data_IF_385804923092
#
_entry.id   IF_385804923092
#
_cell.length_a   1.000
_cell.length_b   1.000
_cell.length_c   1.000
_cell.angle_alpha   90.00
_cell.angle_beta   90.00
_cell.angle_gamma   90.00
#
_symmetry.space_group_name_H-M   'P 1'
#
loop_
_entity.id
_entity.type
_entity.pdbx_description
1 polymer ?
#
# COMPACT_ATOMS: atom_id res chain seq x y z
N UNK A 1 15.79 18.02 -4.49
CA UNK A 1 14.74 19.13 -4.14
C UNK A 1 13.27 18.71 -5.09
N UNK A 2 12.06 18.80 -4.46
CA UNK A 2 11.06 18.87 -5.00
C UNK A 2 10.60 19.14 -6.88
N UNK A 3 9.82 18.37 -7.67
CA UNK A 3 9.59 19.01 -8.70
C UNK A 3 8.71 19.92 -8.31
N UNK A 4 8.59 20.73 -9.73
CA UNK A 4 7.56 22.08 -9.37
C UNK A 4 6.26 21.54 -9.76
N UNK A 5 6.08 20.04 -10.53
CA UNK A 5 4.62 19.17 -10.68
C UNK A 5 4.37 19.28 -9.11
N UNK A 6 5.03 18.70 -8.41
CA UNK A 6 4.59 18.29 -6.81
C UNK A 6 3.99 19.30 -6.02
N UNK A 7 4.62 20.36 -6.41
CA UNK A 7 4.30 21.87 -5.78
C UNK A 7 2.71 21.91 -6.63
N UNK A 8 2.79 21.77 -8.10
CA UNK A 8 1.32 22.20 -8.71
C UNK A 8 0.48 21.33 -8.58
N UNK A 9 0.47 20.09 -7.97
CA UNK A 9 -0.63 18.87 -7.82
C UNK A 9 -1.07 18.89 -6.66
N UNK A 10 -0.72 19.82 -5.44
CA UNK A 10 -0.99 19.85 -4.07
C UNK A 10 -2.64 20.68 -4.22
N UNK A 11 -2.36 21.49 -4.47
CA UNK A 11 -3.62 22.78 -4.25
C UNK A 11 -4.62 21.62 -5.01
N UNK A 12 -4.62 21.09 -6.44
CA UNK A 12 -5.88 20.40 -7.65
C UNK A 12 -6.27 19.39 -6.37
N UNK A 13 -5.65 18.51 -5.63
CA UNK A 13 -5.36 17.50 -4.85
C UNK A 13 -6.83 18.15 -3.50
N UNK A 14 -6.39 19.06 -3.40
CA UNK A 14 -6.56 19.76 -2.13
C UNK A 14 -8.18 20.23 -2.48
N UNK A 15 -8.37 20.50 -3.74
CA UNK A 15 -9.74 20.48 -3.96
C UNK A 15 -10.55 19.56 -4.49
N UNK A 16 -9.75 18.65 -5.11
CA UNK A 16 -10.69 17.55 -5.53
C UNK A 16 -10.81 16.42 -4.64
N UNK A 17 -10.01 15.61 -3.95
CA UNK A 17 -9.85 14.83 -2.84
C UNK A 17 -10.26 15.52 -1.25
N UNK A 18 -9.31 16.09 -1.05
CA UNK A 18 -9.37 16.46 0.46
C UNK A 18 -11.04 17.41 0.80
N UNK A 19 -11.25 18.28 -0.33
CA UNK A 19 -12.40 19.07 0.02
C UNK A 19 -14.00 17.71 0.01
N UNK A 20 -13.78 16.53 -1.10
CA UNK A 20 -14.50 15.98 -0.76
C UNK A 20 -15.13 14.66 -0.01
N UNK A 21 -13.08 14.59 0.64
CA UNK A 21 -13.46 13.04 1.81
C UNK A 21 -13.58 14.21 3.10
N UNK A 22 -13.48 15.20 3.61
CA UNK A 22 -14.17 16.21 4.79
C UNK A 22 -15.38 16.03 4.61
N UNK A 23 -16.29 16.16 3.70
CA UNK A 23 -17.69 15.96 3.56
C UNK A 23 -18.39 14.48 2.81
N UNK A 24 -17.63 13.76 2.96
CA UNK A 24 -18.05 12.45 2.74
C UNK A 24 -18.61 12.16 4.29
N UNK A 25 -19.81 11.73 3.96
CA UNK A 25 -20.64 11.15 4.76
C UNK A 25 -21.21 9.73 4.89
N UNK A 26 -20.88 8.84 4.37
CA UNK A 26 -21.14 7.51 3.38
C UNK A 26 -19.88 7.16 2.65
N UNK A 27 -20.44 5.83 2.44
CA UNK A 27 -18.76 4.97 1.97
C UNK A 27 -19.13 4.86 0.83
N UNK A 28 -19.96 5.55 -0.30
CA UNK A 28 -20.17 6.01 -1.68
C UNK A 28 -19.73 7.34 -1.84
N UNK A 29 -19.78 8.03 -0.65
CA UNK A 29 -18.80 9.10 -1.08
C UNK A 29 -17.37 9.50 -1.24
N UNK A 30 -17.13 8.16 -0.30
CA UNK A 30 -15.54 8.01 -0.38
C UNK A 30 -15.16 7.18 -1.79
N UNK A 31 -15.95 6.62 -1.99
CA UNK A 31 -15.64 5.81 -3.21
C UNK A 31 -15.44 6.44 -4.50
N UNK A 32 -16.40 7.75 -4.41
CA UNK A 32 -15.99 8.74 -5.18
C UNK A 32 -15.35 9.30 -5.32
N UNK A 33 -14.79 9.68 -4.34
CA UNK A 33 -13.52 10.78 -3.89
C UNK A 33 -12.36 10.64 -4.66
N UNK A 34 -12.03 9.17 -4.34
CA UNK A 34 -10.90 8.35 -4.73
C UNK A 34 -11.15 7.72 -6.53
N UNK A 35 -12.35 7.90 -7.02
CA UNK A 35 -12.61 7.73 -8.82
C UNK A 35 -12.07 7.95 -9.24
N UNK A 36 -11.11 8.88 -9.42
CA UNK A 36 -10.22 9.47 -10.03
C UNK A 36 -9.43 8.84 -11.40
N UNK A 37 -9.12 8.78 -12.72
CA UNK A 37 -8.97 7.88 -13.59
C UNK A 37 -7.59 8.03 -14.08
N UNK A 38 -6.67 7.78 -13.02
CA UNK A 38 -4.55 8.28 -13.46
C UNK A 38 -4.55 7.34 -14.80
N UNK A 39 -3.41 8.07 -15.47
CA UNK A 39 -2.29 7.42 -16.31
C UNK A 39 -1.61 6.19 -16.11
N UNK A 40 -1.91 4.95 -16.95
CA UNK A 40 -1.24 3.57 -16.30
C UNK A 40 -0.29 4.04 -17.73
N UNK A 41 0.87 3.34 -17.33
CA UNK A 41 2.18 2.98 -18.06
C UNK A 41 2.43 2.47 -19.26
N UNK A 42 2.25 2.82 -20.62
CA UNK A 42 2.53 1.88 -21.87
C UNK A 42 3.15 0.82 -21.59
N UNK A 43 3.00 -0.42 -21.96
CA UNK A 43 4.18 -1.68 -21.81
C UNK A 43 3.68 -2.48 -20.90
N UNK A 44 2.48 -2.27 -19.87
CA UNK A 44 1.92 -3.37 -19.45
C UNK A 44 0.79 -3.89 -19.63
N UNK A 45 0.65 -5.35 -19.39
CA UNK A 45 -0.56 -5.90 -19.59
C UNK A 45 -1.15 -6.27 -18.63
N UNK A 46 -2.59 -6.30 -18.61
CA UNK A 46 -3.62 -6.93 -17.38
C UNK A 46 -4.15 -8.28 -17.47
N UNK A 47 -4.12 -9.21 -16.81
CA UNK A 47 -4.83 -10.12 -16.97
C UNK A 47 -5.81 -10.77 -16.29
N UNK A 48 -7.20 -10.88 -15.96
CA UNK A 48 -8.03 -11.12 -15.01
C UNK A 48 -7.40 -12.51 -14.42
N UNK A 49 -7.78 -12.77 -13.37
CA UNK A 49 -7.11 -14.28 -12.51
C UNK A 49 -8.11 -14.15 -11.29
N UNK A 50 -7.32 -15.41 -10.43
CA UNK A 50 -7.80 -15.69 -9.10
C UNK A 50 -7.01 -16.75 -8.53
N UNK A 51 -6.11 -16.27 -7.49
CA UNK A 51 -5.19 -16.58 -6.95
C UNK A 51 -5.58 -16.91 -5.05
N UNK A 52 -5.55 -18.10 -4.70
CA UNK A 52 -5.80 -18.51 -3.55
C UNK A 52 -7.23 -18.26 -3.25
N UNK A 53 -8.60 -18.09 -4.04
CA UNK A 53 -9.73 -17.92 -4.45
C UNK A 53 -10.05 -16.34 -4.23
N UNK A 54 -9.01 -15.36 -4.30
CA UNK A 54 -9.10 -13.86 -4.66
C UNK A 54 -9.05 -13.77 -6.24
N UNK A 55 -9.52 -12.40 -6.57
CA UNK A 55 -9.96 -12.12 -7.84
C UNK A 55 -9.30 -11.07 -7.69
N UNK A 56 -8.34 -10.80 -8.28
CA UNK A 56 -8.32 -9.56 -9.69
C UNK A 56 -7.78 -10.00 -10.77
N UNK A 57 -6.37 -9.48 -10.75
CA UNK A 57 -5.15 -9.18 -11.53
C UNK A 57 -3.99 -9.33 -11.52
N UNK A 58 -3.15 -9.90 -12.98
CA UNK A 58 -2.03 -10.14 -13.15
C UNK A 58 -1.62 -8.72 -14.11
N UNK A 59 -0.38 -8.16 -13.49
CA UNK A 59 0.01 -7.01 -14.22
C UNK A 59 1.76 -7.54 -14.89
N UNK A 60 1.68 -7.44 -15.76
CA UNK A 60 3.01 -8.29 -16.51
C UNK A 60 3.83 -7.36 -17.98
N UNK A 61 5.15 -7.63 -18.01
CA UNK A 61 5.35 -6.99 -19.09
C UNK A 61 5.11 -6.87 -20.08
N UNK A 62 4.53 -6.11 -21.16
CA UNK A 62 3.69 -6.70 -22.53
C UNK A 62 4.48 -7.40 -23.80
N UNK A 63 5.29 -7.29 -23.43
CA UNK A 63 6.60 -7.61 -24.41
C UNK A 63 6.78 -9.36 -24.11
N UNK A 64 6.37 -10.13 -23.35
CA UNK A 64 6.40 -11.33 -22.71
C UNK A 64 7.39 -11.48 -22.02
N UNK A 65 8.14 -10.55 -21.51
CA UNK A 65 9.41 -10.98 -20.57
C UNK A 65 8.81 -11.26 -19.21
N UNK A 66 9.72 -12.51 -18.47
CA UNK A 66 9.08 -13.28 -17.67
C UNK A 66 10.19 -12.53 -16.34
N UNK A 67 9.37 -12.19 -15.14
CA UNK A 67 9.63 -11.79 -14.57
C UNK A 67 10.31 -12.57 -13.45
N UNK A 68 11.57 -12.13 -12.90
CA UNK A 68 12.53 -13.13 -11.05
C UNK A 68 11.83 -12.97 -10.30
N UNK A 69 10.76 -11.82 -10.09
CA UNK A 69 9.98 -11.39 -8.89
C UNK A 69 8.70 -11.37 -9.06
N UNK A 70 8.05 -11.69 -7.96
CA UNK A 70 6.62 -11.27 -8.20
C UNK A 70 5.99 -10.82 -7.13
N UNK A 71 5.09 -9.37 -7.45
CA UNK A 71 4.98 -9.06 -5.81
C UNK A 71 3.25 -9.21 -5.58
N UNK A 72 2.88 -9.50 -4.50
CA UNK A 72 1.37 -9.53 -3.97
C UNK A 72 1.16 -8.07 -3.59
N UNK A 73 0.40 -7.34 -4.48
CA UNK A 73 -0.27 -5.65 -4.10
C UNK A 73 -1.61 -5.46 -3.70
N UNK A 74 -1.77 -4.71 -2.66
CA UNK A 74 -2.47 -4.72 -1.73
C UNK A 74 -2.94 -3.22 -1.36
N UNK A 75 -3.91 -2.77 -2.76
CA UNK A 75 -4.14 -1.85 -2.55
C UNK A 75 -5.24 -0.56 -1.44
N UNK A 76 -4.44 0.84 -1.72
CA UNK A 76 -5.39 1.48 -0.67
C UNK A 76 -6.94 1.90 -1.21
N UNK A 77 -7.08 2.77 -0.17
CA UNK A 77 -8.49 3.14 -0.50
C UNK A 77 -9.16 2.91 1.02
N UNK A 78 -8.70 3.02 2.39
CA UNK A 78 -8.89 3.28 3.26
C UNK A 78 -10.08 1.67 3.93
N UNK A 79 -9.41 0.81 3.28
CA UNK A 79 -10.58 -0.43 3.04
C UNK A 79 -11.90 -0.38 2.76
N UNK A 80 -12.31 1.31 2.37
CA UNK A 80 -13.91 1.26 1.98
C UNK A 80 -14.07 1.49 0.22
N UNK A 81 -12.64 1.66 -0.26
CA UNK A 81 -13.15 1.92 -1.51
C UNK A 81 -11.98 1.31 -2.37
N UNK A 82 -11.18 1.89 -3.35
CA UNK A 82 -10.39 1.43 -4.52
C UNK A 82 -10.65 -0.17 -5.21
N UNK A 83 -9.48 -0.52 -6.16
CA UNK A 83 -9.68 -1.77 -6.74
C UNK A 83 -8.30 -1.66 -6.84
N UNK A 84 -7.93 -3.09 -7.44
CA UNK A 84 -6.97 -3.34 -8.39
C UNK A 84 -6.68 -3.02 -9.47
N UNK A 85 -7.61 -2.35 -9.99
CA UNK A 85 -7.93 -1.35 -11.49
C UNK A 85 -7.56 0.02 -11.20
N UNK A 86 -7.76 0.55 -10.30
CA UNK A 86 -7.64 2.01 -9.63
C UNK A 86 -6.19 2.09 -9.59
N UNK A 87 -5.68 1.07 -9.19
CA UNK A 87 -3.83 1.00 -8.58
C UNK A 87 -3.05 0.39 -10.09
N UNK A 88 -4.03 0.50 -11.34
CA UNK A 88 -2.72 -0.03 -12.66
C UNK A 88 -2.09 0.47 -12.45
N UNK A 89 -1.70 2.23 -12.17
CA UNK A 89 -0.58 3.15 -12.06
C UNK A 89 0.92 2.65 -11.38
N UNK A 90 0.05 1.99 -10.24
CA UNK A 90 1.72 1.44 -9.76
C UNK A 90 1.64 -0.08 -9.92
N UNK A 91 0.67 -0.55 -9.91
CA UNK A 91 1.07 -2.22 -10.62
C UNK A 91 1.37 -2.51 -12.15
N UNK A 92 0.95 -1.19 -13.08
CA UNK A 92 1.65 -1.91 -14.26
C UNK A 92 3.19 -0.72 -14.38
N UNK A 93 3.20 -0.41 -13.19
CA UNK A 93 4.48 0.89 -13.17
C UNK A 93 5.27 0.08 -12.95
N UNK A 94 5.12 -1.43 -12.29
CA UNK A 94 6.29 -2.26 -11.46
C UNK A 94 6.67 -3.16 -12.46
N UNK A 95 5.31 -3.83 -13.39
CA UNK A 95 5.41 -4.31 -14.78
C UNK A 95 6.23 -4.23 -16.08
N UNK A 96 6.23 -2.73 -15.74
CA UNK A 96 7.58 -1.72 -16.84
C UNK A 96 8.70 -2.15 -16.44
N UNK A 97 8.97 -2.32 -14.80
CA UNK A 97 10.62 -2.35 -14.38
C UNK A 97 11.03 -3.97 -13.72
N UNK A 98 9.80 -4.90 -15.10
CA UNK A 98 10.73 -6.60 -14.28
C UNK A 98 10.00 -7.24 -12.88
N UNK A 99 9.03 -6.57 -12.58
CA UNK A 99 8.20 -7.53 -11.67
C UNK A 99 7.01 -7.74 -11.82
N UNK A 100 6.32 -8.74 -11.62
CA UNK A 100 5.23 -9.65 -12.30
C UNK A 100 4.27 -8.96 -10.72
N UNK A 101 2.98 -8.72 -11.23
CA UNK A 101 2.55 -8.30 -9.83
C UNK A 101 1.00 -8.68 -9.97
N UNK A 102 0.47 -9.31 -8.55
CA UNK A 102 -0.51 -9.90 -8.40
C UNK A 102 -1.31 -8.78 -8.02
N UNK A 103 -2.46 -7.97 -8.29
CA UNK A 103 -3.23 -7.50 -7.65
C UNK A 103 -4.62 -7.31 -6.91
N UNK A 104 -4.72 -7.52 -6.08
CA UNK A 104 -5.76 -8.20 -5.37
C UNK A 104 -7.04 -7.48 -4.93
N UNK A 105 -7.87 -7.65 -5.00
CA UNK A 105 -9.15 -7.31 -4.87
C UNK A 105 -9.86 -8.04 -3.80
N UNK A 106 -9.28 -7.62 -1.89
CA UNK A 106 -9.64 -7.96 -1.05
C UNK A 106 -11.36 -7.19 -0.81
N UNK A 107 -12.11 -7.95 0.02
CA UNK A 107 -13.43 -7.56 0.91
C UNK A 107 -13.47 -6.07 1.52
N UNK A 108 -13.89 -5.36 0.99
CA UNK A 108 -13.87 -3.95 1.57
C UNK A 108 -15.53 -3.65 2.63
N UNK A 109 -14.86 -3.02 3.59
CA UNK A 109 -15.65 -2.17 4.64
C UNK A 109 -16.92 -1.54 3.83
N UNK A 110 -18.32 -0.86 4.26
CA UNK A 110 -18.45 -1.84 5.86
C UNK A 110 -18.94 -3.02 5.16
N UNK A 111 -19.34 -3.65 4.04
CA UNK A 111 -20.04 -4.46 3.70
C UNK A 111 -19.56 -5.76 3.95
N UNK A 112 -17.95 -5.51 4.58
CA UNK A 112 -16.94 -6.72 4.98
C UNK A 112 -15.84 -6.34 6.02
N UNK A 113 -16.49 -5.69 7.04
CA UNK A 113 -15.96 -5.28 8.10
C UNK A 113 -14.17 -6.50 8.27
N UNK A 114 -13.91 -5.86 9.13
CA UNK A 114 -12.52 -6.79 9.91
C UNK A 114 -12.92 -7.86 10.56
N UNK A 115 -12.40 -9.19 10.20
CA UNK A 115 -10.58 -9.28 9.72
C UNK A 115 -10.97 -9.67 7.91
N UNK A 116 -12.17 -9.84 7.47
CA UNK A 116 -12.10 -9.71 6.25
C UNK A 116 -11.38 -9.84 5.44
N UNK A 117 -10.60 -8.47 4.90
CA UNK A 117 -9.69 -8.33 4.09
C UNK A 117 -8.56 -8.75 4.51
N UNK A 118 -7.89 -9.07 5.93
CA UNK A 118 -6.51 -9.67 6.43
C UNK A 118 -6.78 -11.35 6.03
N UNK A 119 -8.19 -11.87 5.88
CA UNK A 119 -7.90 -13.01 5.48
C UNK A 119 -8.27 -13.62 4.08
N UNK A 120 -8.62 -12.11 2.99
CA UNK A 120 -8.12 -12.18 1.82
C UNK A 120 -6.75 -11.68 1.32
N UNK A 121 -6.45 -11.28 1.87
CA UNK A 121 -5.10 -11.32 1.43
C UNK A 121 -3.59 -12.40 2.11
N UNK A 122 -4.67 -13.01 3.20
CA UNK A 122 -3.77 -14.61 3.63
C UNK A 122 -3.97 -15.12 2.45
N UNK A 123 -5.27 -15.43 1.70
CA UNK A 123 -5.12 -16.70 0.88
C UNK A 123 -5.04 -16.05 -0.64
N UNK A 124 -4.81 -14.80 -0.64
CA UNK A 124 -3.53 -14.51 -2.02
C UNK A 124 -2.37 -14.78 -2.02
N UNK A 125 -1.57 -14.43 -0.63
CA UNK A 125 -0.57 -14.51 -0.34
C UNK A 125 -0.18 -15.91 -0.43
N UNK A 126 -0.84 -17.09 -0.02
CA UNK A 126 -0.85 -18.32 0.34
C UNK A 126 -0.87 -19.19 -1.11
N UNK A 127 -1.87 -18.60 -1.93
CA UNK A 127 -2.18 -18.84 -3.27
C UNK A 127 -1.54 -18.77 -4.33
N UNK A 128 -0.24 -18.18 -4.18
CA UNK A 128 0.71 -17.48 -4.81
C UNK A 128 1.58 -18.21 -4.21
N UNK A 129 2.13 -19.37 -2.98
CA UNK A 129 2.86 -20.23 -2.64
C UNK A 129 2.57 -21.85 -2.97
N UNK A 130 1.36 -21.89 -2.89
CA UNK A 130 0.88 -22.84 -3.82
C UNK A 130 0.72 -23.26 -5.08
N UNK A 131 0.58 -21.93 -5.95
CA UNK A 131 1.20 -21.87 -7.36
C UNK A 131 2.58 -22.21 -7.43
N UNK A 132 3.62 -22.40 -6.62
CA UNK A 132 4.70 -23.04 -6.65
C UNK A 132 5.78 -21.72 -7.04
N UNK A 133 5.19 -20.37 -6.52
CA UNK A 133 6.11 -19.10 -6.18
C UNK A 133 7.09 -19.29 -4.72
N UNK A 134 8.29 -19.45 -5.48
CA UNK A 134 9.37 -19.34 -4.04
C UNK A 134 9.23 -18.25 -3.30
N UNK A 135 9.15 -18.37 -1.73
CA UNK A 135 9.46 -17.31 -0.65
C UNK A 135 10.69 -16.30 -1.34
N UNK A 136 11.45 -16.90 -1.62
CA UNK A 136 12.45 -15.60 -2.33
C UNK A 136 12.56 -15.03 -3.69
N UNK A 137 11.45 -15.33 -4.32
CA UNK A 137 10.67 -14.90 -5.42
C UNK A 137 9.65 -13.83 -5.31
N UNK A 138 9.07 -13.61 -4.05
CA UNK A 138 7.97 -13.84 -3.40
C UNK A 138 8.63 -12.28 -2.70
N UNK A 139 7.48 -10.91 -3.44
CA UNK A 139 7.33 -9.62 -2.41
C UNK A 139 6.22 -9.44 -2.03
N UNK A 140 5.68 -8.39 -0.84
CA UNK A 140 4.64 -8.12 -0.63
C UNK A 140 4.56 -6.78 -0.51
N UNK A 141 3.42 -5.98 -0.86
CA UNK A 141 3.24 -4.49 -0.95
C UNK A 141 2.24 -3.82 -0.98
N UNK A 142 1.83 -3.03 -0.62
CA UNK A 142 1.03 -2.04 -0.49
C UNK A 142 0.75 -0.45 -0.35
N UNK A 143 -0.10 0.44 -0.39
CA UNK A 143 -0.46 1.89 -0.62
C UNK A 143 -1.39 2.29 0.88
N UNK A 144 -1.50 2.91 1.36
CA UNK A 144 -1.99 3.64 2.22
C UNK A 144 -2.57 2.57 3.60
N UNK A 145 -3.95 2.11 3.64
CA UNK A 145 -4.60 0.93 3.95
C UNK A 145 -3.93 -0.62 3.55
N UNK A 146 -3.62 -0.61 2.19
CA UNK A 146 -2.81 -1.98 1.78
C UNK A 146 -1.90 -1.81 1.75
N UNK A 147 -1.05 -0.92 3.11
CA UNK A 147 0.24 -0.90 3.12
C UNK A 147 0.48 -1.48 4.52
N UNK A 148 -0.47 -1.13 5.27
CA UNK A 148 -1.06 -1.43 6.83
C UNK A 148 -1.48 -2.92 6.42
N UNK A 149 -2.17 -3.29 5.54
CA UNK A 149 -2.79 -4.67 4.99
C UNK A 149 -1.92 -5.64 4.66
N UNK A 150 -0.83 -5.29 3.86
CA UNK A 150 0.56 -6.09 3.53
C UNK A 150 1.20 -6.84 5.09
N UNK A 151 1.12 -5.52 5.86
CA UNK A 151 2.05 -5.63 7.38
C UNK A 151 1.10 -6.91 8.03
N UNK A 152 -0.16 -6.07 7.88
CA UNK A 152 -1.41 -7.48 8.57
C UNK A 152 -1.34 -8.90 8.32
N UNK A 153 -1.41 -8.94 6.81
CA UNK A 153 -0.79 -10.25 6.21
C UNK A 153 0.23 -11.19 6.73
N UNK A 154 1.44 -10.37 6.58
CA UNK A 154 2.67 -10.65 6.90
C UNK A 154 3.00 -11.16 8.39
N UNK A 155 1.85 -10.69 9.87
CA UNK A 155 2.09 -10.80 10.77
C UNK A 155 1.22 -12.59 10.73
N UNK A 156 0.02 -12.09 9.94
CA UNK A 156 -0.84 -13.27 10.35
C UNK A 156 -0.35 -14.61 9.61
N UNK A 157 0.50 -14.47 8.80
CA UNK A 157 1.50 -15.33 7.96
C UNK A 157 2.63 -15.85 8.64
N UNK A 158 3.22 -15.01 9.83
CA UNK A 158 4.02 -15.42 10.56
C UNK A 158 3.30 -16.30 11.56
N UNK A 159 2.88 -15.78 12.22
CA UNK A 159 1.76 -16.84 13.32
C UNK A 159 1.25 -18.00 12.42
N UNK A 160 1.03 -18.18 11.37
CA UNK A 160 0.38 -19.88 10.83
C UNK A 160 2.00 -20.54 10.58
N UNK A 161 2.66 -19.66 10.17
CA UNK A 161 3.76 -20.74 9.91
C UNK A 161 4.55 -20.68 8.60
N UNK A 162 3.65 -19.78 7.80
CA UNK A 162 3.70 -19.87 6.28
C UNK A 162 5.43 -18.87 6.29
N UNK A 163 5.81 -19.18 5.08
CA UNK A 163 7.32 -18.48 4.65
C UNK A 163 7.06 -17.19 4.17
N UNK A 164 8.35 -16.46 4.88
CA UNK A 164 8.39 -15.23 4.57
C UNK A 164 8.56 -14.88 3.14
N UNK A 165 7.99 -13.96 2.59
CA UNK A 165 8.75 -13.24 1.15
C UNK A 165 9.92 -12.34 1.37
N UNK A 166 10.43 -12.66 0.16
CA UNK A 166 11.60 -11.88 0.36
C UNK A 166 11.67 -10.27 1.11
N UNK A 167 10.91 -9.93 0.20
CA UNK A 167 10.95 -8.00 0.37
C UNK A 167 9.59 -7.54 1.00
N UNK A 168 9.41 -6.95 1.64
CA UNK A 168 7.81 -5.35 1.77
C UNK A 168 8.11 -4.11 0.93
N UNK A 169 7.46 -3.86 0.62
CA UNK A 169 7.79 -2.21 -0.33
C UNK A 169 6.14 -1.55 0.53
N UNK A 170 6.08 -0.43 0.96
CA UNK A 170 5.17 0.35 1.30
C UNK A 170 4.92 1.77 0.69
N UNK A 171 3.83 2.18 0.83
CA UNK A 171 3.49 3.31 -0.06
C UNK A 171 2.77 4.52 1.23
N UNK A 172 3.43 5.70 2.01
CA UNK A 172 2.31 5.64 2.52
C UNK A 172 1.30 5.03 3.57
N UNK A 173 1.71 3.94 4.05
CA UNK A 173 1.37 3.18 5.08
C UNK A 173 0.57 2.96 6.10
N UNK A 174 -0.63 2.77 6.24
CA UNK A 174 -1.90 3.19 7.37
C UNK A 174 -1.45 1.84 8.75
N UNK A 175 -0.91 2.22 9.34
CA UNK A 175 -0.52 1.22 10.29
C UNK A 175 -1.08 1.34 11.98
N UNK A 176 -1.55 2.49 11.98
CA UNK A 176 -2.22 2.57 13.20
C UNK A 176 -3.77 3.64 13.09
N UNK A 177 -4.39 2.48 13.22
CA UNK A 177 -5.69 2.81 12.94
C UNK A 177 -6.55 3.78 14.39
N UNK A 178 -6.09 3.94 15.14
CA UNK A 178 -6.24 4.65 16.32
C UNK A 178 -5.91 6.05 16.24
N UNK A 179 -4.77 6.30 15.39
CA UNK A 179 -3.93 8.04 14.69
C UNK A 179 -3.31 8.44 16.01
N UNK A 180 -2.67 7.72 16.41
CA UNK A 180 -1.95 8.19 17.50
C UNK A 180 -0.72 8.69 17.35
N UNK A 181 -0.40 8.89 16.09
CA UNK A 181 0.68 9.73 15.62
C UNK A 181 0.81 11.08 15.58
N UNK A 182 1.78 11.80 15.92
CA UNK A 182 1.70 13.47 16.02
C UNK A 182 1.66 14.01 15.01
N UNK A 183 2.02 13.24 13.69
CA UNK A 183 1.91 14.14 12.14
C UNK A 183 -0.18 13.97 11.90
N UNK A 184 -0.69 13.06 12.52
CA UNK A 184 -2.16 13.33 12.39
C UNK A 184 -2.37 14.66 12.50
N UNK A 185 -2.82 15.39 13.68
CA UNK A 185 -2.53 16.55 14.00
C UNK A 185 -1.75 17.73 13.24
N UNK A 186 -0.14 17.66 13.15
CA UNK A 186 0.31 18.39 13.14
C UNK A 186 0.65 19.06 11.35
N UNK A 187 0.12 18.08 10.65
CA UNK A 187 -0.35 18.02 9.02
C UNK A 187 -1.28 17.64 8.55
N UNK A 188 -2.38 18.12 9.28
CA UNK A 188 -3.86 18.01 9.55
C UNK A 188 -4.30 18.94 8.17
N UNK A 189 -3.73 20.42 8.37
CA UNK A 189 -3.87 21.14 7.16
C UNK A 189 -2.63 21.24 6.07
N UNK A 190 -2.02 20.62 6.77
CA UNK A 190 -0.33 20.39 5.36
C UNK A 190 -0.65 19.37 4.44
N UNK A 191 -1.42 18.34 5.13
CA UNK A 191 -1.31 17.08 3.63
C UNK A 191 -2.46 17.78 2.82
N UNK A 192 -2.48 17.94 1.27
CA UNK A 192 -3.47 17.96 0.18
C UNK A 192 -4.41 17.12 0.30
N UNK A 193 -3.99 15.59 0.81
CA UNK A 193 -5.55 14.74 0.22
C UNK A 193 -6.16 14.26 1.48
N UNK A 194 -5.33 14.50 2.70
CA UNK A 194 -6.11 13.49 3.67
C UNK A 194 -6.27 14.63 4.74
N UNK A 195 -7.33 14.67 5.76
CA UNK A 195 -7.47 15.44 7.09
C UNK A 195 -7.32 14.74 8.25
N UNK A 196 -6.51 14.69 9.09
CA UNK A 196 -6.38 14.09 10.21
C UNK A 196 -7.47 13.88 11.57
N UNK A 197 -8.39 14.95 11.07
CA UNK A 197 -9.70 15.07 11.99
C UNK A 197 -10.64 14.14 11.63
N UNK A 198 -10.59 12.97 10.10
CA UNK A 198 -11.38 12.62 9.39
C UNK A 198 -10.41 10.76 9.03
N UNK A 199 -9.48 10.73 9.86
CA UNK A 199 -8.23 9.31 9.58
C UNK A 199 -9.24 8.35 10.39
N UNK A 200 -10.18 9.00 11.47
CA UNK A 200 -10.88 7.64 12.07
C UNK A 200 -12.15 7.62 11.69
N UNK A 201 -12.69 8.54 11.05
CA UNK A 201 -14.16 7.89 10.50
C UNK A 201 -13.85 6.38 9.46
N UNK A 202 -12.70 6.44 8.70
CA UNK A 202 -12.54 5.47 8.12
C UNK A 202 -11.89 4.21 8.48
N UNK A 203 -11.92 4.74 9.78
CA UNK A 203 -10.91 3.39 10.58
C UNK A 203 -12.29 2.85 11.45
N UNK A 204 -13.17 3.75 11.61
CA UNK A 204 -14.46 2.98 12.54
C UNK A 204 -14.88 2.66 11.36
N UNK A 205 -15.43 2.32 10.25
CA UNK A 205 -16.27 1.65 8.93
C UNK A 205 -15.30 -0.03 9.11
N UNK A 206 -13.98 -0.09 9.15
CA UNK A 206 -13.34 -1.01 8.80
C UNK A 206 -13.04 -1.53 10.25
N UNK A 207 -13.41 -1.59 11.39
CA UNK A 207 -13.23 -1.82 12.97
C UNK A 207 -14.52 -2.29 13.50
N UNK A 208 -15.39 -2.00 12.60
CA UNK A 208 -16.87 -2.06 13.08
C UNK A 208 -16.95 -2.49 14.88
N UNK A 209 -16.27 -2.00 15.35
CA UNK A 209 -16.44 -2.09 16.85
C UNK A 209 -15.13 -2.91 17.59
N UNK A 210 -14.65 -3.32 16.43
CA UNK A 210 -13.32 -4.39 17.05
C UNK A 210 -12.34 -3.03 17.41
N UNK A 211 -11.51 -3.63 18.40
CA UNK A 211 -10.16 -2.87 19.45
C UNK A 211 -9.35 -2.34 18.18
N UNK A 212 -8.89 -1.26 18.21
CA UNK A 212 -7.94 -0.53 16.96
C UNK A 212 -6.53 -0.58 17.31
N UNK A 213 -6.18 -1.58 18.38
CA UNK A 213 -5.22 -2.15 19.09
C UNK A 213 -4.65 -3.70 18.36
N UNK A 214 -6.22 -4.15 18.02
CA UNK A 214 -5.82 -5.37 17.38
C UNK A 214 -4.86 -5.45 16.60
N UNK A 215 -3.59 -6.33 16.30
CA UNK A 215 -2.23 -6.32 15.61
C UNK A 215 -2.82 -7.04 14.17
N UNK A 216 -3.42 -7.25 13.53
CA UNK A 216 -4.04 -7.28 12.31
C UNK A 216 -4.85 -6.43 11.81
N UNK A 217 -5.62 -5.82 12.74
CA UNK A 217 -6.03 -4.34 12.26
C UNK A 217 -5.12 -3.00 12.32
N UNK A 218 -3.99 -3.12 13.37
CA UNK A 218 -3.44 -2.08 13.32
C UNK A 218 -2.08 -2.84 13.37
N UNK A 219 -0.74 -2.70 12.61
CA UNK A 219 0.03 -3.85 13.07
C UNK A 219 1.19 -3.46 13.37
N UNK A 220 1.34 -1.66 13.98
CA UNK A 220 2.21 -1.23 14.23
C UNK A 220 2.30 -1.56 16.19
N UNK A 221 1.13 -1.62 16.26
CA UNK A 221 1.44 -3.02 17.89
C UNK A 221 1.18 -4.38 17.84
N UNK A 222 1.85 -4.70 16.54
CA UNK A 222 2.05 -5.96 16.68
C UNK A 222 3.41 -6.71 16.59
N UNK A 223 4.09 -7.57 17.27
CA UNK A 223 4.97 -8.56 16.83
C UNK A 223 6.13 -8.49 15.50
N UNK A 224 6.93 -7.37 15.52
CA UNK A 224 7.37 -6.98 14.16
C UNK A 224 8.54 -7.74 13.58
N UNK A 225 9.03 -8.64 14.78
CA UNK A 225 10.27 -9.69 14.97
C UNK A 225 10.20 -10.41 13.81
N UNK A 226 11.02 -10.67 13.12
CA UNK A 226 11.53 -11.68 11.75
C UNK A 226 10.46 -11.53 10.50
N UNK A 227 9.88 -10.13 10.46
CA UNK A 227 9.39 -10.21 9.20
C UNK A 227 10.92 -9.65 8.07
N UNK A 228 9.88 -9.80 7.07
CA UNK A 228 11.52 -9.40 5.51
C UNK A 228 12.08 -8.15 5.44
N UNK A 229 12.91 -7.48 4.91
CA UNK A 229 13.05 -6.27 4.52
C UNK A 229 12.24 -5.74 4.10
N UNK A 230 11.74 -4.52 5.20
CA UNK A 230 10.53 -3.17 4.46
C UNK A 230 11.64 -2.15 3.70
N UNK A 231 10.78 -1.91 3.04
CA UNK A 231 11.28 -0.34 2.57
C UNK A 231 10.09 0.59 2.51
N UNK A 232 9.85 1.46 2.96
CA UNK A 232 8.59 2.28 3.23
C UNK A 232 8.83 3.82 2.78
N UNK A 233 8.21 4.52 1.95
CA UNK A 233 7.88 6.06 0.94
C UNK A 233 7.20 6.37 1.73
N UNK A 234 7.46 7.89 2.46
CA UNK A 234 5.97 8.68 3.32
C UNK A 234 6.17 10.10 2.56
N UNK A 235 5.43 11.09 2.55
CA UNK A 235 5.71 12.14 2.39
C UNK A 235 6.07 13.20 3.32
N UNK A 236 6.62 14.07 3.58
CA UNK A 236 6.89 15.01 4.74
C UNK A 236 5.68 15.67 5.48
N UNK A 237 4.62 15.87 4.71
CA UNK A 237 3.13 16.58 5.03
C UNK A 237 2.36 16.10 4.77
N UNK A 238 2.23 14.54 4.75
CA UNK A 238 1.29 13.35 4.84
C UNK A 238 1.07 13.41 6.49
N UNK A 239 -0.84 13.08 6.83
CA UNK A 239 -1.11 13.02 8.40
C UNK A 239 -0.71 11.42 9.07
N UNK A 240 -0.21 10.56 7.52
CA UNK A 240 0.45 9.10 7.85
C UNK A 240 1.93 9.29 8.69
N UNK A 241 2.33 10.50 8.10
CA UNK A 241 3.95 10.51 7.99
C UNK A 241 4.69 9.66 9.57
N UNK A 242 4.37 9.85 10.84
CA UNK A 242 4.47 9.05 12.17
C UNK A 242 4.13 7.36 11.60
N UNK A 243 3.10 7.14 11.67
CA UNK A 243 2.96 5.65 10.84
C UNK A 243 3.97 4.91 10.48
N UNK A 244 4.61 5.60 9.50
CA UNK A 244 6.13 5.32 8.39
C UNK A 244 7.08 5.26 9.70
N UNK A 245 7.35 6.63 10.17
CA UNK A 245 8.53 6.33 11.36
C UNK A 245 8.61 5.59 12.68
N UNK A 246 7.13 5.48 13.04
CA UNK A 246 6.68 5.04 14.05
C UNK A 246 7.17 3.18 13.95
N UNK A 247 6.91 2.51 12.73
CA UNK A 247 7.17 1.55 11.58
C UNK A 247 8.83 1.39 11.83
N UNK A 248 8.96 1.98 11.10
CA UNK A 248 11.17 1.84 10.76
C UNK A 248 11.46 1.41 12.12
N UNK A 249 11.18 2.67 13.16
CA UNK A 249 11.62 2.66 14.78
C UNK A 249 11.29 1.04 15.26
N UNK A 250 10.63 0.77 15.38
CA UNK A 250 10.22 -0.40 15.29
C UNK A 250 10.58 -1.73 15.13
N UNK A 251 10.28 -1.70 13.68
CA UNK A 251 11.15 -3.05 13.22
C UNK A 251 12.52 -2.80 13.66
N UNK A 252 13.02 -2.25 13.58
CA UNK A 252 14.62 -1.94 13.67
C UNK A 252 15.15 -2.19 14.95
N UNK A 253 14.10 -1.94 16.60
CA UNK A 253 14.04 -2.43 17.46
C UNK A 253 13.62 -3.41 17.64
N UNK A 254 12.81 -4.48 17.03
CA UNK A 254 12.93 -5.71 16.54
C UNK A 254 14.39 -6.79 16.31
N UNK A 255 14.80 -6.58 15.69
CA UNK A 255 16.16 -6.30 15.20
C UNK A 255 15.98 -6.82 13.37
N UNK A 256 15.43 -6.58 12.84
CA UNK A 256 14.45 -6.10 11.82
C UNK A 256 15.54 -5.18 10.94
N UNK A 257 15.23 -5.92 9.22
CA UNK A 257 15.94 -4.45 8.38
C UNK A 257 14.73 -3.59 7.94
N UNK A 258 14.89 -2.43 7.99
CA UNK A 258 13.59 -1.28 7.41
C UNK A 258 14.75 -0.25 7.32
N UNK A 259 14.13 0.44 5.67
CA UNK A 259 14.44 1.44 5.24
C UNK A 259 13.79 2.21 5.24
N UNK A 260 13.25 3.65 5.78
CA UNK A 260 12.73 4.66 5.68
C UNK A 260 13.03 5.95 4.38
N UNK A 261 11.92 6.22 3.14
CA UNK A 261 12.36 7.25 2.49
C UNK A 261 11.06 8.53 3.04
N UNK A 262 11.61 9.77 3.16
CA UNK A 262 10.19 10.93 3.66
C UNK A 262 11.20 11.43 2.41
N UNK A 263 9.72 12.21 1.64
CA UNK A 263 9.44 12.70 0.36
C UNK A 263 9.07 14.28 0.95
N UNK A 264 10.30 14.99 0.42
CA UNK A 264 9.47 16.74 0.13
C UNK A 264 8.16 16.56 -0.31
N UNK A 265 7.19 17.51 -0.09
CA UNK A 265 6.21 17.79 -1.24
C UNK A 265 5.20 16.81 -1.44
N UNK A 266 5.60 16.02 -1.81
CA UNK A 266 4.99 14.68 -2.35
C UNK A 266 3.25 14.18 -1.66
N UNK A 267 2.66 14.45 -2.30
CA UNK A 267 0.75 14.42 -1.66
C UNK A 267 0.85 12.54 -1.32
N UNK A 268 0.08 12.05 -0.56
CA UNK A 268 -0.18 10.84 -0.25
C UNK A 268 -0.50 9.87 -1.42
N UNK A 269 0.56 8.64 -1.50
CA UNK A 269 0.22 7.40 -2.72
C UNK A 269 0.64 8.28 -3.44
N UNK A 270 2.16 9.20 -3.98
CA UNK A 270 2.33 9.74 -5.36
C UNK A 270 3.05 8.92 -6.19
N UNK A 271 3.23 7.69 -6.00
CA UNK A 271 3.64 6.66 -6.97
C UNK A 271 2.20 6.21 -7.94
N UNK A 272 1.44 6.83 -7.83
CA UNK A 272 -0.43 6.29 -8.36
C UNK A 272 -0.40 8.07 -9.55
N UNK A 273 0.54 8.64 -9.26
CA UNK A 273 0.67 10.01 -10.27
C UNK A 273 2.22 10.18 -11.04
N UNK A 274 2.97 8.69 -11.29
CA UNK A 274 4.09 8.52 -12.20
C UNK A 274 4.11 9.08 -12.70
N UNK A 275 2.63 9.03 -13.51
CA UNK A 275 2.74 9.75 -15.07
C UNK A 275 2.51 11.53 -14.99
N UNK A 276 2.63 12.07 -13.47
CA UNK A 276 2.45 13.15 -13.65
C UNK A 276 3.68 14.09 -13.20
N UNK A 277 4.28 13.59 -11.91
CA UNK A 277 5.19 13.78 -11.13
C UNK A 277 6.39 12.73 -11.26
N UNK A 278 7.56 13.28 -11.04
CA UNK A 278 8.72 12.92 -11.25
C UNK A 278 8.85 11.74 -9.89
N UNK A 279 8.95 12.44 -8.95
CA UNK A 279 8.58 11.89 -7.95
C UNK A 279 8.19 10.24 -7.87
N UNK A 280 7.42 10.33 -8.60
CA UNK A 280 6.36 9.35 -8.63
C UNK A 280 6.75 7.63 -9.43
N UNK A 281 7.49 8.38 -10.30
CA UNK A 281 8.94 7.85 -10.94
C UNK A 281 9.85 6.87 -10.34
N UNK A 282 10.53 7.86 -9.69
CA UNK A 282 11.57 7.58 -9.27
C UNK A 282 11.63 6.68 -7.79
N UNK A 283 10.08 7.16 -7.02
CA UNK A 283 9.66 5.75 -5.99
C UNK A 283 9.41 4.27 -6.42
N UNK A 284 9.17 4.34 -7.41
CA UNK A 284 8.74 2.84 -8.26
C UNK A 284 10.57 1.70 -9.01
N UNK A 285 10.93 3.44 -9.64
CA UNK A 285 12.56 3.04 -9.39
C UNK A 285 12.97 1.87 -8.67
N UNK A 286 13.06 2.90 -7.68
CA UNK A 286 13.94 2.46 -6.25
C UNK A 286 12.98 1.51 -5.68
N UNK A 287 11.87 1.22 -5.61
CA UNK A 287 11.10 -0.05 -5.00
C UNK A 287 11.22 -0.92 -5.71
N UNK A 288 10.94 -1.34 -6.84
CA UNK A 288 11.73 -2.18 -7.82
C UNK A 288 12.76 -2.68 -7.99
N UNK A 289 13.83 -1.45 -8.45
CA UNK A 289 15.22 -2.54 -7.77
C UNK A 289 15.21 -3.15 -6.15
N UNK A 290 14.98 -2.29 -5.30
CA UNK A 290 14.72 -2.81 -4.01
C UNK A 290 14.13 -4.65 -3.83
N UNK A 291 13.20 -4.83 -4.66
CA UNK A 291 12.24 -5.96 -4.74
C UNK A 291 13.49 -6.76 -5.83
N UNK A 292 13.94 -6.61 -6.95
CA UNK A 292 14.64 -7.42 -7.75
C UNK A 292 15.84 -7.77 -6.72
N UNK A 293 16.57 -7.02 -6.27
CA UNK A 293 17.53 -7.63 -5.84
C UNK A 293 17.71 -8.56 -4.87
N UNK A 294 16.52 -8.94 -4.41
CA UNK A 294 16.13 -10.31 -3.51
C UNK A 294 16.15 -11.55 -4.43
N UNK A 295 16.38 -11.08 -5.68
CA UNK A 295 16.31 -11.98 -6.60
C UNK A 295 17.69 -13.09 -6.24
N UNK A 296 18.00 -14.41 -6.02
CA UNK A 296 19.16 -15.20 -6.05
C UNK A 296 19.89 -15.16 -7.29
N UNK A 297 21.13 -14.95 -6.88
CA UNK A 297 22.20 -14.49 -8.13
C UNK A 297 22.30 -16.04 -8.82
N UNK A 298 21.43 -16.37 -10.18
CA UNK A 298 21.84 -17.44 -10.73
C UNK A 298 23.58 -18.11 -11.06
#
# INVERSE_FOLDING_TARGET
MASLAAYLINPVLRFQVKRKLVKATTPEDVRKAFGAKLPVPRGARFTEAVVGGIGDEWAEPADGAVPAMTLLYLHGGAYVACSARTHRPITGGYAVRGVRVFAANYRLAPEHPFPAAVEDGLLAYQGLLDQGIAPERLAIGGDSAGGGLALAVLLKAKAEGLAMPARAVLFSPWTDLLGTGASAEENKDRDPMIDGRKVGDGAAMYLAGTDGRDPYASPLYGDLAGLPPVLSHVGEREVLRDDSVRLDAKIRAAGGQSLLRIWPVVPHVWPLMQGIIPEGRQTLDESAAFIRAASPRG
#
